data_IF_519726068470
#
_entry.id   IF_519726068470
#
_cell.length_a   1.000
_cell.length_b   1.000
_cell.length_c   1.000
_cell.angle_alpha   90.00
_cell.angle_beta   90.00
_cell.angle_gamma   90.00
#
_symmetry.space_group_name_H-M   'P 1'
#
loop_
_entity.id
_entity.type
_entity.pdbx_description
1 polymer ?
#
# COMPACT_ATOMS: atom_id res chain seq x y z
N UNK A 1 15.41 29.07 20.51
CA UNK A 1 13.81 29.35 20.41
C UNK A 1 13.69 27.72 19.90
N UNK A 2 12.51 27.25 20.65
CA UNK A 2 12.00 25.77 20.72
C UNK A 2 11.42 25.45 19.56
N UNK A 3 11.83 24.27 19.49
CA UNK A 3 10.92 23.26 18.17
C UNK A 3 10.99 22.21 18.76
N UNK A 4 10.77 21.95 19.71
CA UNK A 4 10.20 20.19 20.02
C UNK A 4 8.76 20.44 19.23
N UNK A 5 8.69 20.17 18.49
CA UNK A 5 7.66 19.51 17.62
C UNK A 5 6.83 18.41 17.75
N UNK A 6 5.92 18.34 18.64
CA UNK A 6 5.29 17.53 18.97
C UNK A 6 4.61 16.95 18.05
N UNK A 7 4.85 16.21 16.70
CA UNK A 7 4.21 15.71 15.91
C UNK A 7 4.02 14.42 16.37
N UNK A 8 2.85 14.08 16.12
CA UNK A 8 2.48 12.51 16.53
C UNK A 8 3.08 11.58 15.96
N UNK A 9 3.70 10.55 15.66
CA UNK A 9 4.73 9.56 15.23
C UNK A 9 4.00 8.93 14.21
N UNK A 10 4.10 8.58 12.88
CA UNK A 10 3.77 8.45 11.71
C UNK A 10 3.76 6.69 11.56
N UNK A 11 2.37 6.33 11.69
CA UNK A 11 2.00 4.69 11.86
C UNK A 11 1.17 4.49 10.34
N UNK A 12 2.21 3.92 9.98
CA UNK A 12 2.06 3.38 8.49
C UNK A 12 2.02 1.79 8.34
N UNK A 13 0.83 1.29 7.65
CA UNK A 13 0.71 -0.26 8.10
C UNK A 13 2.04 -1.16 7.13
N UNK A 14 2.91 -2.16 7.61
CA UNK A 14 3.87 -2.81 6.73
C UNK A 14 3.44 -3.59 5.76
N UNK A 15 3.89 -3.89 4.51
CA UNK A 15 3.04 -5.18 3.99
C UNK A 15 3.64 -6.55 4.27
N UNK A 16 2.44 -7.26 4.28
CA UNK A 16 2.38 -8.66 5.10
C UNK A 16 1.93 -9.80 4.28
N UNK A 17 2.63 -10.51 3.40
CA UNK A 17 2.19 -11.73 2.34
C UNK A 17 1.02 -12.36 3.33
N UNK A 18 -0.03 -12.83 2.73
CA UNK A 18 -1.26 -13.28 2.97
C UNK A 18 -1.53 -13.26 4.35
N UNK A 19 -1.80 -11.71 4.81
CA UNK A 19 -2.22 -11.42 5.93
C UNK A 19 -2.69 -9.95 5.45
N UNK A 20 -2.23 -8.83 4.70
CA UNK A 20 -2.49 -7.93 4.08
C UNK A 20 -3.00 -7.19 3.01
N UNK A 21 -4.44 -8.25 2.49
CA UNK A 21 -5.11 -8.29 1.69
C UNK A 21 -6.20 -6.79 1.84
N UNK A 22 -6.69 -6.74 0.80
CA UNK A 22 -7.84 -5.48 0.74
C UNK A 22 -8.76 -5.25 1.90
N UNK A 23 -8.93 -6.42 2.44
CA UNK A 23 -10.17 -6.64 3.59
C UNK A 23 -9.49 -6.44 4.50
N UNK A 24 -8.41 -6.61 4.91
CA UNK A 24 -7.78 -6.63 6.39
C UNK A 24 -7.23 -5.01 6.09
N UNK A 25 -6.77 -4.41 5.48
CA UNK A 25 -6.35 -3.02 4.83
C UNK A 25 -7.71 -1.88 5.29
N UNK A 26 -8.82 -2.33 4.85
CA UNK A 26 -10.30 -1.52 5.05
C UNK A 26 -10.42 -1.69 6.16
N UNK A 27 -10.69 -2.58 7.48
CA UNK A 27 -10.82 -3.36 8.52
C UNK A 27 -9.82 -2.20 9.43
N UNK A 28 -8.60 -2.22 9.41
CA UNK A 28 -7.91 -1.44 10.10
C UNK A 28 -7.16 -0.20 9.74
N UNK A 29 -7.56 0.45 8.40
CA UNK A 29 -7.47 1.76 8.54
C UNK A 29 -9.01 2.35 8.61
N UNK A 30 -10.33 1.51 8.85
CA UNK A 30 -11.41 1.90 9.82
C UNK A 30 -11.63 2.15 11.08
N UNK A 31 -10.50 1.48 11.66
CA UNK A 31 -10.44 2.02 13.19
C UNK A 31 -9.21 3.44 13.04
N UNK A 32 -8.62 3.54 12.13
CA UNK A 32 -7.94 5.04 12.08
C UNK A 32 -6.59 5.10 12.50
N UNK A 33 -6.30 6.46 12.78
CA UNK A 33 -4.56 6.48 13.19
C UNK A 33 -3.40 6.21 12.31
N UNK A 34 -3.69 5.32 11.17
CA UNK A 34 -3.08 5.03 9.88
C UNK A 34 -2.72 6.11 8.98
N UNK A 35 -1.84 6.34 8.30
CA UNK A 35 -1.45 7.76 7.59
C UNK A 35 -1.28 6.77 6.35
N UNK A 36 -0.50 5.87 6.08
CA UNK A 36 -0.73 5.20 4.85
C UNK A 36 -0.77 3.66 5.12
N UNK A 37 -1.18 2.27 4.06
CA UNK A 37 -0.84 1.18 3.68
C UNK A 37 -0.21 0.40 2.75
N UNK A 38 0.17 -0.16 2.97
CA UNK A 38 1.07 -0.87 1.81
C UNK A 38 0.55 -2.32 1.51
N UNK A 39 0.49 -2.54 -0.08
CA UNK A 39 -0.22 -4.02 -0.33
C UNK A 39 1.07 -4.81 0.02
N UNK A 40 0.34 -6.24 -0.53
CA UNK A 40 1.19 -7.24 -0.40
C UNK A 40 2.16 -7.15 -1.55
N UNK A 41 3.39 -7.73 -2.20
CA UNK A 41 4.16 -7.18 -2.68
C UNK A 41 3.83 -8.12 -4.48
N UNK A 42 3.88 -7.46 -5.24
CA UNK A 42 3.86 -7.96 -6.64
C UNK A 42 4.71 -8.21 -7.02
N UNK A 43 5.19 -9.39 -7.38
CA UNK A 43 6.19 -9.80 -7.98
C UNK A 43 6.42 -9.65 -10.01
N UNK A 44 7.44 -8.65 -10.09
CA UNK A 44 8.09 -9.10 -11.40
C UNK A 44 9.12 -9.40 -12.24
N UNK A 45 9.19 -10.15 -12.61
CA UNK A 45 10.21 -11.17 -13.03
C UNK A 45 10.84 -11.14 -14.22
N UNK A 46 9.78 -11.06 -15.47
CA UNK A 46 10.05 -11.65 -16.81
C UNK A 46 9.38 -10.48 -17.68
N UNK A 47 8.27 -9.43 -17.40
CA UNK A 47 7.32 -8.89 -18.49
C UNK A 47 6.34 -8.01 -17.39
N UNK A 48 6.32 -7.03 -18.04
CA UNK A 48 5.45 -6.05 -17.68
C UNK A 48 3.71 -6.84 -17.27
N UNK A 49 3.12 -7.14 -16.17
CA UNK A 49 2.26 -7.40 -15.98
C UNK A 49 0.79 -6.63 -16.36
N UNK A 50 0.01 -7.14 -16.82
CA UNK A 50 -1.46 -6.16 -17.23
C UNK A 50 -2.26 -5.84 -15.70
N UNK A 51 -2.59 -4.73 -15.82
CA UNK A 51 -3.21 -3.92 -14.79
C UNK A 51 -3.99 -5.00 -13.76
N UNK A 52 -4.99 -5.77 -14.64
CA UNK A 52 -5.68 -7.27 -13.60
C UNK A 52 -4.64 -7.02 -12.43
N UNK A 53 -3.57 -7.95 -12.66
CA UNK A 53 -2.59 -8.01 -11.82
C UNK A 53 -2.70 -7.15 -10.54
N UNK A 54 -2.51 -5.45 -10.56
CA UNK A 54 -2.68 -4.41 -10.08
C UNK A 54 -3.75 -4.34 -9.33
N UNK A 55 -4.75 -4.37 -10.08
CA UNK A 55 -6.03 -4.06 -9.42
C UNK A 55 -6.59 -5.74 -8.42
N UNK A 56 -6.34 -6.76 -8.60
CA UNK A 56 -6.70 -7.41 -7.86
C UNK A 56 -5.78 -7.92 -6.53
N UNK A 57 -4.43 -7.24 -6.21
CA UNK A 57 -3.77 -7.00 -5.50
C UNK A 57 -3.98 -5.15 -4.37
N UNK A 58 -4.65 -4.49 -5.14
CA UNK A 58 -5.39 -3.34 -4.58
C UNK A 58 -6.21 -2.46 -5.67
N UNK A 59 -7.50 -3.35 -5.24
CA UNK A 59 -8.40 -2.97 -5.73
C UNK A 59 -8.71 -1.45 -5.31
N UNK A 60 -8.01 -0.77 -4.41
CA UNK A 60 -7.95 0.64 -4.00
C UNK A 60 -7.22 1.38 -4.98
N UNK A 61 -6.66 0.90 -6.15
CA UNK A 61 -6.84 1.73 -7.69
C UNK A 61 -7.48 2.55 -8.08
N UNK A 62 -8.79 1.78 -8.18
CA UNK A 62 -10.00 1.87 -8.28
C UNK A 62 -11.05 2.98 -7.93
N UNK A 63 -10.54 2.96 -6.61
CA UNK A 63 -10.92 4.14 -5.78
C UNK A 63 -9.36 5.06 -5.11
N UNK A 64 -9.09 5.92 -6.44
CA UNK A 64 -7.96 6.82 -6.62
C UNK A 64 -6.62 6.21 -5.41
N UNK A 65 -6.55 4.83 -5.35
CA UNK A 65 -5.32 4.58 -4.52
C UNK A 65 -5.46 4.26 -3.21
N UNK A 66 -6.67 4.73 -2.76
CA UNK A 66 -7.21 4.45 -1.19
C UNK A 66 -8.33 3.48 -0.58
N UNK A 67 -8.36 3.85 0.74
CA UNK A 67 -9.22 2.63 1.41
C UNK A 67 -10.56 3.30 1.37
N UNK A 68 -11.45 2.81 1.23
CA UNK A 68 -12.85 3.53 1.53
C UNK A 68 -12.66 4.35 3.01
N UNK A 69 -11.83 4.22 4.01
CA UNK A 69 -11.96 5.06 5.05
C UNK A 69 -10.83 6.33 4.77
N UNK A 70 -10.34 6.29 3.32
CA UNK A 70 -9.68 7.65 2.58
C UNK A 70 -8.28 7.48 2.59
N UNK A 71 -7.24 6.41 3.88
CA UNK A 71 -5.85 5.88 3.83
C UNK A 71 -5.82 5.55 2.55
N UNK A 72 -4.58 6.25 2.05
CA UNK A 72 -3.56 6.15 0.74
C UNK A 72 -2.84 4.57 0.95
N UNK A 73 -3.13 3.98 -0.65
CA UNK A 73 -2.54 2.74 -0.23
C UNK A 73 -1.58 2.30 -1.63
N UNK A 74 -0.24 2.40 -1.07
CA UNK A 74 0.74 2.31 -1.91
C UNK A 74 1.37 0.44 -2.32
N UNK A 75 1.31 0.81 -3.26
CA UNK A 75 2.08 -0.61 -4.02
C UNK A 75 3.57 -0.99 -4.16
N UNK A 76 3.57 -1.97 -3.27
CA UNK A 76 4.88 -2.65 -3.49
C UNK A 76 5.14 -3.40 -4.49
N UNK A 77 6.26 -3.28 -5.20
CA UNK A 77 6.92 -3.92 -6.18
C UNK A 77 8.01 -5.07 -5.53
N UNK A 78 8.13 -6.13 -6.11
CA UNK A 78 8.89 -6.83 -6.09
C UNK A 78 9.55 -7.50 -6.72
N UNK A 79 11.24 -7.27 -7.78
CA UNK A 79 12.07 -7.58 -8.83
C UNK A 79 13.03 -7.09 -9.04
N UNK A 80 14.12 -7.61 -9.89
CA UNK A 80 15.29 -7.77 -9.72
C UNK A 80 16.18 -6.43 -11.01
N UNK A 81 14.73 -6.45 -12.15
CA UNK A 81 15.18 -5.64 -13.72
C UNK A 81 14.01 -4.49 -13.50
N UNK A 82 15.58 -3.39 -13.41
CA UNK A 82 15.04 -1.97 -13.32
C UNK A 82 13.78 -1.69 -14.91
N UNK A 83 14.29 -1.88 -15.95
CA UNK A 83 13.88 -1.98 -16.83
C UNK A 83 11.79 -2.04 -16.81
N UNK A 84 11.98 -3.63 -16.01
CA UNK A 84 10.58 -3.98 -15.87
C UNK A 84 9.72 -3.17 -14.35
N UNK A 85 10.49 -2.78 -13.28
CA UNK A 85 10.09 -1.70 -12.54
C UNK A 85 10.11 -0.63 -12.57
N UNK A 86 10.54 0.01 -13.65
CA UNK A 86 10.53 1.75 -14.02
C UNK A 86 8.89 2.45 -14.12
#
# INVERSE_FOLDING_TARGET
MNKSSNQPPRLLLAPMEGVMESVMREMLTGIGGYERCVTEFVRISSTVLPPKVFHRLCPELKNEGRTASGTPVYVQLLGSDPALMA
#
